data_IF_369020661942
#
_entry.id   IF_369020661942
#
_cell.length_a   1.000
_cell.length_b   1.000
_cell.length_c   1.000
_cell.angle_alpha   90.00
_cell.angle_beta   90.00
_cell.angle_gamma   90.00
#
_symmetry.space_group_name_H-M   'P 1'
#
loop_
_entity.id
_entity.type
_entity.pdbx_description
1 polymer ?
#
# COMPACT_ATOMS: atom_id res chain seq x y z
N UNK A 1 3.51 18.27 -5.75
CA UNK A 1 3.51 17.18 -5.33
C UNK A 1 1.95 16.69 -4.75
N UNK A 2 0.83 16.05 -5.30
CA UNK A 2 -0.54 15.89 -4.82
C UNK A 2 0.01 14.88 -3.90
N UNK A 3 -1.53 15.13 -2.90
CA UNK A 3 -1.72 13.43 -1.90
C UNK A 3 -1.80 12.19 -2.44
N UNK A 4 -2.36 12.07 -3.53
CA UNK A 4 -2.44 11.11 -4.53
C UNK A 4 -1.13 10.61 -4.91
N UNK A 5 -0.09 11.51 -5.34
CA UNK A 5 0.95 10.91 -5.90
C UNK A 5 2.28 10.45 -4.64
N UNK A 6 2.00 11.25 -3.46
CA UNK A 6 2.65 10.63 -2.35
C UNK A 6 2.11 9.64 -2.08
N UNK A 7 0.83 9.42 -2.03
CA UNK A 7 0.77 7.65 -1.31
C UNK A 7 1.03 6.82 -2.27
N UNK A 8 0.24 7.15 -3.63
CA UNK A 8 0.89 6.09 -5.08
C UNK A 8 2.54 5.81 -4.32
N UNK A 9 3.74 6.13 -4.30
CA UNK A 9 5.28 6.09 -3.94
C UNK A 9 5.26 5.95 -2.64
N UNK A 10 4.34 5.43 -1.94
CA UNK A 10 4.53 4.91 -0.48
C UNK A 10 3.95 3.48 -0.59
N UNK A 11 2.76 3.35 -1.42
CA UNK A 11 2.45 1.83 -1.66
C UNK A 11 3.32 1.35 -2.41
N UNK A 12 4.02 1.88 -3.39
CA UNK A 12 5.12 1.18 -4.56
C UNK A 12 6.50 0.73 -3.57
N UNK A 13 6.59 1.65 -2.62
CA UNK A 13 7.61 1.38 -1.72
C UNK A 13 7.53 0.18 -0.61
N UNK A 14 6.39 0.50 -0.15
CA UNK A 14 5.91 -0.99 0.97
C UNK A 14 5.74 -2.25 -0.26
N UNK A 15 5.55 -2.38 -1.25
CA UNK A 15 5.54 -3.38 -2.11
C UNK A 15 6.28 -4.13 -2.69
N UNK A 16 7.80 -2.90 -2.99
CA UNK A 16 9.38 -3.76 -3.10
C UNK A 16 9.97 -4.29 -1.70
N UNK A 17 9.50 -3.32 -0.43
CA UNK A 17 9.78 -4.03 1.16
C UNK A 17 9.18 -5.35 1.31
N UNK A 18 8.09 -5.85 0.53
CA UNK A 18 7.35 -7.22 0.80
C UNK A 18 7.64 -8.25 0.12
N UNK A 19 8.48 -7.89 -1.10
CA UNK A 19 9.43 -8.43 -1.90
C UNK A 19 10.25 -9.13 -1.27
N UNK A 20 10.90 -8.90 -0.39
CA UNK A 20 12.21 -9.65 0.58
C UNK A 20 11.42 -9.93 1.43
N UNK A 21 10.22 -10.41 1.81
CA UNK A 21 9.83 -11.16 2.63
C UNK A 21 9.60 -12.19 2.17
N UNK A 22 10.79 -13.47 2.64
CA UNK A 22 10.31 -14.85 2.91
C UNK A 22 10.04 -15.58 4.27
N UNK A 23 8.88 -16.54 4.26
CA UNK A 23 7.80 -17.43 2.99
C UNK A 23 7.11 -16.15 2.60
N UNK A 24 6.50 -15.67 1.30
CA UNK A 24 5.92 -15.19 0.98
C UNK A 24 4.01 -15.36 1.03
N UNK A 25 4.49 -15.62 2.29
CA UNK A 25 3.09 -16.07 2.97
C UNK A 25 2.33 -15.64 3.74
N UNK A 26 1.19 -15.59 4.28
CA UNK A 26 0.39 -14.92 5.57
C UNK A 26 1.25 -15.36 6.76
N UNK A 27 1.33 -16.47 7.02
CA UNK A 27 2.36 -16.99 7.84
C UNK A 27 3.47 -16.23 8.07
N UNK A 28 3.97 -15.68 7.30
CA UNK A 28 5.22 -14.68 7.40
C UNK A 28 4.72 -13.27 8.36
N UNK A 29 4.71 -12.69 9.31
CA UNK A 29 4.10 -12.15 10.01
C UNK A 29 4.68 -10.39 9.57
N UNK A 30 5.65 -10.07 8.86
CA UNK A 30 6.09 -9.08 8.14
C UNK A 30 5.87 -8.90 6.57
N UNK A 31 5.39 -9.92 5.92
CA UNK A 31 4.75 -10.33 4.70
C UNK A 31 3.26 -9.70 5.00
N UNK A 32 2.98 -10.28 5.74
CA UNK A 32 1.11 -9.86 5.86
C UNK A 32 0.99 -7.99 6.41
N UNK A 33 1.81 -7.90 7.41
CA UNK A 33 2.02 -6.24 7.59
C UNK A 33 1.92 -5.71 6.65
N UNK A 34 3.09 -6.19 5.56
CA UNK A 34 3.01 -5.04 4.35
C UNK A 34 2.38 -5.17 3.36
N UNK A 35 1.77 -6.42 3.21
CA UNK A 35 0.50 -6.51 2.37
C UNK A 35 -1.20 -6.06 3.70
N UNK A 36 -1.26 -5.70 4.82
CA UNK A 36 -2.16 -5.48 5.10
C UNK A 36 -2.05 -4.11 4.77
N UNK A 37 -1.10 -3.17 5.00
CA UNK A 37 -0.77 -2.01 5.12
C UNK A 37 -0.92 -1.29 3.37
N UNK A 38 -0.59 -2.00 2.32
CA UNK A 38 -0.84 -1.73 1.41
C UNK A 38 -2.18 -1.87 1.23
N UNK A 39 -3.12 -2.69 1.32
CA UNK A 39 -4.89 -2.93 1.27
C UNK A 39 -5.53 -1.36 1.68
N UNK A 40 -4.90 -1.19 3.41
CA UNK A 40 -5.64 -0.20 3.80
C UNK A 40 -4.90 1.29 2.77
N UNK A 41 -3.62 1.64 2.39
CA UNK A 41 -3.18 2.67 1.85
C UNK A 41 -4.07 2.62 0.50
N UNK A 42 -4.53 1.87 -0.19
CA UNK A 42 -5.25 1.67 -1.46
C UNK A 42 -7.00 2.21 -1.40
N UNK A 43 -7.50 1.78 -0.42
CA UNK A 43 -8.42 2.16 -0.01
C UNK A 43 -8.44 3.71 0.20
N UNK A 44 -7.82 4.37 0.84
CA UNK A 44 -7.54 6.11 1.15
C UNK A 44 -7.05 6.50 -0.18
N UNK A 45 -6.68 5.70 -1.11
CA UNK A 45 -6.10 6.65 -2.34
C UNK A 45 -7.37 6.58 -3.28
N UNK A 46 -8.27 5.63 -3.10
CA UNK A 46 -9.44 5.57 -3.74
C UNK A 46 -10.83 6.62 -3.22
N UNK A 47 -10.61 6.62 -2.00
CA UNK A 47 -11.76 7.51 -1.71
C UNK A 47 -10.88 8.86 -1.81
N UNK A 48 -10.11 9.35 -1.77
CA UNK A 48 -9.05 10.41 -1.98
C UNK A 48 -9.54 10.99 -3.89
N UNK A 49 -9.21 9.72 -4.24
CA UNK A 49 -9.87 9.74 -6.08
C UNK A 49 -11.32 9.92 -6.16
N UNK A 50 -12.15 10.13 -5.33
CA UNK A 50 -13.73 9.85 -5.53
C UNK A 50 -13.94 11.27 -5.04
N UNK A 51 -13.18 12.19 -3.95
CA UNK A 51 -13.00 13.23 -3.64
C UNK A 51 -12.76 14.28 -4.77
N UNK A 52 -11.44 14.11 -5.41
CA UNK A 52 -11.51 14.92 -6.71
C UNK A 52 -12.23 14.69 -7.79
N UNK A 53 -13.12 13.56 -8.07
CA UNK A 53 -14.27 13.55 -8.86
C UNK A 53 -15.60 14.36 -8.40
N UNK A 54 -15.50 14.22 -7.17
CA UNK A 54 -17.05 15.50 -6.50
C UNK A 54 -17.13 16.78 -7.16
#
# INVERSE_FOLDING_TARGET
MTKIQELERVIETLRRQREDCEPKANTNPRYLRYSNAVSALKWILDDLRAEERA
#
